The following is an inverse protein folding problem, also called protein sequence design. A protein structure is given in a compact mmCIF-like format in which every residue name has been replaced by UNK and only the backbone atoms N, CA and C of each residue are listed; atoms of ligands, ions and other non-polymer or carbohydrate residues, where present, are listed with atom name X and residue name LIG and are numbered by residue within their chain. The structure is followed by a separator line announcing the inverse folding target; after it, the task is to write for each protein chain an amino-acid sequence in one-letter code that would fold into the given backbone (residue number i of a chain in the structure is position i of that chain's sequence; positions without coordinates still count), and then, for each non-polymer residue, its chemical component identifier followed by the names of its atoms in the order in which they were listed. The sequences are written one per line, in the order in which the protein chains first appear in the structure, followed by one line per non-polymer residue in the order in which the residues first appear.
data_IF_459993481966
#
_entry.id   IF_459993481966
#
_cell.length_a   1.000
_cell.length_b   1.000
_cell.length_c   1.000
_cell.angle_alpha   90.00
_cell.angle_beta   90.00
_cell.angle_gamma   90.00
#
_symmetry.space_group_name_H-M   'P 1'
#
loop_
_entity.id
_entity.type
_entity.pdbx_description
1 polymer ?
#
# COMPACT_ATOMS: atom_id res chain seq x y z
N UNK A 1 -16.32 15.65 8.26
CA UNK A 1 -16.33 14.91 7.03
C UNK A 1 -17.11 13.25 7.02
N UNK A 2 -17.62 13.18 6.01
CA UNK A 2 -18.57 12.31 6.13
C UNK A 2 -17.77 10.39 6.16
N UNK A 3 -18.52 9.72 6.84
CA UNK A 3 -17.60 8.17 6.37
C UNK A 3 -17.52 7.77 4.99
N UNK A 4 -18.52 7.96 4.07
CA UNK A 4 -18.94 8.04 2.83
C UNK A 4 -17.72 8.72 1.60
N UNK A 5 -17.31 9.93 2.69
CA UNK A 5 -16.26 10.75 1.88
C UNK A 5 -15.34 10.36 2.31
N UNK A 6 -14.56 9.94 3.23
CA UNK A 6 -13.43 8.90 3.65
C UNK A 6 -12.97 7.74 3.06
N UNK A 7 -14.15 6.50 2.81
CA UNK A 7 -14.08 5.79 2.37
C UNK A 7 -13.50 6.21 0.69
N UNK A 8 -14.35 7.26 -0.03
CA UNK A 8 -14.18 7.66 -1.11
C UNK A 8 -12.60 8.20 -1.85
N UNK A 9 -11.85 8.84 -0.35
CA UNK A 9 -10.46 8.92 -0.57
C UNK A 9 -9.65 8.03 -0.25
N UNK A 10 -10.13 6.87 0.12
CA UNK A 10 -9.27 5.69 0.37
C UNK A 10 -9.06 4.84 -1.18
N UNK A 11 -10.45 4.78 -1.54
CA UNK A 11 -10.54 4.35 -2.82
C UNK A 11 -9.96 4.77 -3.57
N UNK A 12 -9.60 6.24 -3.94
CA UNK A 12 -8.72 6.78 -5.37
C UNK A 12 -7.32 6.49 -4.76
N UNK A 13 -6.94 6.37 -3.50
CA UNK A 13 -5.34 5.65 -3.40
C UNK A 13 -4.99 4.82 -3.61
N UNK A 14 -5.83 3.61 -3.41
CA UNK A 14 -5.63 2.13 -4.43
C UNK A 14 -6.19 2.39 -5.80
N UNK A 15 -7.35 2.65 -5.97
CA UNK A 15 -7.21 2.71 -7.68
C UNK A 15 -6.87 3.86 -8.54
N UNK A 16 -6.30 4.90 -8.00
CA UNK A 16 -5.66 5.85 -8.67
C UNK A 16 -4.50 5.84 -8.92
N UNK A 17 -3.72 5.95 -7.24
CA UNK A 17 -2.51 6.12 -7.28
C UNK A 17 -1.55 5.07 -7.14
N UNK A 18 -2.03 3.99 -6.47
CA UNK A 18 -1.03 2.91 -5.99
C UNK A 18 -1.54 1.82 -7.95
N UNK A 19 -3.01 2.04 -8.14
CA UNK A 19 -2.85 1.04 -9.43
C UNK A 19 -2.52 1.69 -10.64
N UNK A 20 -2.63 2.84 -10.70
CA UNK A 20 -2.61 3.99 -12.36
C UNK A 20 -1.30 4.62 -11.89
N UNK A 21 -1.13 5.09 -10.87
CA UNK A 21 0.46 6.12 -10.34
C UNK A 21 0.59 7.31 -10.85
N UNK A 22 -1.08 7.92 -10.23
CA UNK A 22 -1.43 9.25 -10.12
C UNK A 22 -0.96 9.66 -9.17
N UNK A 23 0.15 9.66 -8.74
CA UNK A 23 1.05 10.28 -7.75
C UNK A 23 0.86 11.84 -7.04
N UNK A 24 0.87 12.53 -7.84
CA UNK A 24 0.62 13.96 -7.70
C UNK A 24 -0.99 14.19 -6.90
N UNK A 25 -2.23 13.54 -7.25
CA UNK A 25 -3.10 13.54 -6.80
C UNK A 25 -2.46 13.05 -5.02
N UNK A 26 -1.86 12.67 -4.80
CA UNK A 26 -1.65 12.97 -2.88
C UNK A 26 -1.60 13.57 -2.38
N UNK A 27 -1.23 14.99 -3.53
CA UNK A 27 -1.14 16.56 -2.56
C UNK A 27 -2.81 16.77 -2.45
N UNK A 28 -3.83 16.47 -3.01
CA UNK A 28 -4.70 16.43 -2.51
C UNK A 28 -5.47 15.42 -1.16
N UNK A 29 -5.20 14.33 -1.74
CA UNK A 29 -5.86 12.97 -1.01
C UNK A 29 -5.29 12.78 0.82
N UNK A 30 -3.91 13.53 0.68
CA UNK A 30 -3.29 13.35 2.18
C UNK A 30 -2.76 14.03 2.68
N UNK A 31 -2.18 14.87 3.98
CA UNK A 31 -1.98 16.26 4.52
C UNK A 31 -0.56 15.81 4.59
N UNK A 32 0.33 16.80 4.77
CA UNK A 32 1.67 17.50 4.74
C UNK A 32 2.20 16.34 5.58
N UNK A 33 1.59 16.40 6.96
CA UNK A 33 2.22 15.83 7.79
C UNK A 33 1.68 14.12 8.13
N UNK A 34 1.48 13.66 7.06
CA UNK A 34 1.08 12.32 7.01
C UNK A 34 2.44 11.45 7.60
N UNK A 35 1.67 10.19 8.69
CA UNK A 35 2.41 9.45 9.09
C UNK A 35 2.01 8.13 8.99
N UNK A 36 3.09 7.28 8.85
CA UNK A 36 2.53 5.77 9.19
C UNK A 36 3.38 5.08 9.95
N UNK A 37 2.84 4.18 10.64
CA UNK A 37 3.61 3.04 11.64
C UNK A 37 3.94 2.38 11.01
N UNK A 38 3.91 1.84 10.19
CA UNK A 38 4.75 0.93 9.37
C UNK A 38 5.10 1.28 7.72
N UNK A 39 6.51 1.61 8.14
CA UNK A 39 7.03 2.34 6.79
C UNK A 39 7.85 1.12 6.22
N UNK A 40 8.13 1.53 4.78
CA UNK A 40 9.05 0.59 4.27
C UNK A 40 10.64 0.94 4.65
N UNK A 41 11.16 0.08 4.51
CA UNK A 41 13.14 0.49 4.75
C UNK A 41 13.39 1.82 3.40
N UNK A 42 13.71 2.67 4.00
CA UNK A 42 14.09 3.83 3.70
C UNK A 42 12.95 5.01 3.36
N UNK A 43 11.55 4.71 3.56
CA UNK A 43 10.27 5.67 3.09
C UNK A 43 11.17 7.02 3.98
N UNK A 44 10.85 8.29 3.32
CA UNK A 44 11.03 9.31 4.29
C UNK A 44 9.53 9.53 4.81
N UNK A 45 9.58 10.62 6.25
CA UNK A 45 8.54 10.76 6.69
C UNK A 45 7.73 11.69 5.87
N UNK A 46 6.21 11.84 6.74
CA UNK A 46 5.52 12.84 5.50
C UNK A 46 4.58 12.33 4.40
N UNK A 47 4.13 13.42 3.71
CA UNK A 47 3.81 12.99 2.32
C UNK A 47 4.77 13.16 1.83
N UNK A 48 5.89 13.16 1.65
CA UNK A 48 7.13 12.91 0.60
C UNK A 48 6.86 11.59 1.21
N UNK A 49 7.28 11.25 2.21
CA UNK A 49 7.70 9.31 2.21
C UNK A 49 6.36 8.51 1.99
N UNK A 50 5.25 9.29 1.51
CA UNK A 50 4.49 8.17 1.16
C UNK A 50 4.12 8.41 -0.49
N UNK A 51 4.88 8.92 -0.91
CA UNK A 51 5.10 9.65 -2.48
C UNK A 51 6.40 8.20 -3.33
N UNK A 52 7.54 8.10 -1.46
CA UNK A 52 8.17 7.13 -1.75
C UNK A 52 7.54 5.76 -1.69
N UNK A 53 7.01 5.98 -1.02
CA UNK A 53 6.51 4.06 -1.11
C UNK A 53 5.68 3.91 -2.29
N UNK A 54 4.82 4.46 -2.68
CA UNK A 54 4.21 4.35 -3.97
C UNK A 54 5.36 4.26 -4.95
N UNK A 55 6.29 4.89 -5.43
CA UNK A 55 7.36 4.82 -6.11
C UNK A 55 8.21 3.57 -6.32
N UNK A 56 8.46 3.16 -4.79
CA UNK A 56 8.98 2.01 -4.49
C UNK A 56 8.06 0.49 -4.96
N UNK A 57 7.06 0.85 -4.46
CA UNK A 57 5.74 -0.51 -4.95
C UNK A 57 5.83 -0.15 -6.26
N UNK A 58 5.45 0.11 -6.80
CA UNK A 58 5.18 0.85 -8.45
C UNK A 58 6.46 0.15 -9.42
N UNK A 59 7.86 0.48 -8.91
CA UNK A 59 8.99 -0.01 -9.51
C UNK A 59 9.49 -1.12 -9.35
N UNK A 60 9.25 -1.60 -8.21
CA UNK A 60 9.56 -3.04 -7.77
C UNK A 60 8.84 -3.63 -7.81
N UNK A 61 7.40 -3.57 -7.89
CA UNK A 61 6.27 -4.89 -7.70
C UNK A 61 5.45 -4.88 -8.72
N UNK A 62 5.23 -3.99 -9.88
CA UNK A 62 4.21 -4.06 -10.63
C UNK A 62 2.90 -3.79 -10.36
N UNK A 63 2.36 -3.60 -9.09
CA UNK A 63 1.62 -4.03 -8.08
C UNK A 63 0.03 -3.30 -8.66
N UNK A 64 -1.48 -4.66 -8.40
CA UNK A 64 -2.46 -4.50 -8.50
C UNK A 64 -3.57 -4.78 -7.25
N UNK A 65 -3.69 -3.80 -7.00
CA UNK A 65 -4.20 -3.89 -5.94
C UNK A 65 -5.87 -3.92 -6.10
N UNK A 66 -6.90 -4.84 -5.37
CA UNK A 66 -8.00 -5.20 -5.07
C UNK A 66 -8.84 -4.85 -4.26
N UNK A 67 -9.44 -3.75 -3.58
CA UNK A 67 -9.90 -3.77 -2.60
C UNK A 67 -11.28 -5.41 -2.61
N UNK A 68 -11.04 -5.80 -1.64
CA UNK A 68 -11.87 -6.71 -1.18
C UNK A 68 -13.59 -6.17 -0.12
N UNK A 69 -12.48 -5.76 0.91
CA UNK A 69 -13.54 -4.74 1.90
C UNK A 69 -13.13 -3.65 2.36
N UNK A 70 -13.83 -2.40 2.70
CA UNK A 70 -13.63 -1.75 3.41
C UNK A 70 -14.96 -0.61 4.24
N UNK A 71 -14.65 -0.76 5.27
CA UNK A 71 -15.61 -0.47 6.40
C UNK A 71 -14.87 0.91 7.17
N UNK A 72 -15.59 1.77 7.73
CA UNK A 72 -15.42 2.89 8.25
C UNK A 72 -16.33 3.34 9.27
N UNK A 73 -15.52 4.05 9.87
CA UNK A 73 -16.34 4.30 11.54
C UNK A 73 -15.62 5.50 11.93
N UNK A 74 -16.56 6.49 12.53
CA UNK A 74 -15.69 8.25 12.78
C UNK A 74 -14.88 8.45 11.74
N UNK A 75 -13.50 8.80 11.65
CA UNK A 75 -12.46 9.30 11.58
C UNK A 75 -11.50 8.22 10.77
N UNK A 76 -12.08 7.05 11.00
CA UNK A 76 -11.16 5.80 10.43
C UNK A 76 -11.89 4.89 9.17
N UNK A 77 -11.18 4.31 8.42
CA UNK A 77 -11.26 3.57 7.65
C UNK A 77 -10.17 2.26 7.53
N UNK A 78 -10.94 1.23 6.71
CA UNK A 78 -10.15 0.04 7.40
C UNK A 78 -10.19 -0.54 5.70
N UNK A 79 -9.07 -1.03 5.38
CA UNK A 79 -9.16 -1.78 3.79
C UNK A 79 -8.00 -3.39 4.07
N UNK A 80 -9.42 -3.56 3.33
CA UNK A 80 -8.97 -5.17 3.14
C UNK A 80 -8.86 -5.49 1.79
N UNK A 81 -7.61 -5.77 1.52
CA UNK A 81 -7.18 -5.84 -0.50
C UNK A 81 -6.69 -6.79 -0.50
N UNK A 82 -6.30 -7.30 -1.77
CA UNK A 82 -5.20 -8.30 -2.17
C UNK A 82 -4.15 -7.86 -3.32
N UNK A 83 -3.10 -7.69 -3.12
CA UNK A 83 -2.28 -7.06 -4.27
C UNK A 83 -1.31 -8.24 -4.91
N UNK A 84 -1.63 -8.52 -6.73
CA UNK A 84 -1.12 -8.93 -7.44
C UNK A 84 0.29 -8.23 -8.01
N UNK A 85 1.38 -9.10 -7.75
CA UNK A 85 2.66 -8.14 -8.66
C UNK A 85 3.51 -9.12 -9.00
N UNK A 86 4.58 -8.57 -9.41
CA UNK A 86 5.85 -8.83 -9.75
C UNK A 86 7.28 -8.13 -9.71
N UNK A 87 8.04 -9.13 -9.14
CA UNK A 87 8.98 -8.98 -8.92
C UNK A 87 9.71 -8.25 -10.28
N UNK A 88 9.47 -6.87 -10.67
CA UNK A 88 10.43 -6.57 -11.96
C UNK A 88 11.16 -5.64 -11.80
N UNK A 89 11.87 -4.69 -10.74
CA UNK A 89 12.50 -4.23 -10.49
C UNK A 89 13.00 -4.67 -9.40
N UNK A 90 14.28 -3.74 -8.52
CA UNK A 90 14.84 -3.71 -7.68
C UNK A 90 13.95 -3.57 -6.41
N UNK A 91 13.46 -4.12 -5.38
CA UNK A 91 12.68 -3.89 -4.56
C UNK A 91 13.26 -4.15 -3.02
N UNK A 92 13.47 -3.42 -1.94
CA UNK A 92 14.05 -3.35 -0.52
C UNK A 92 15.66 -3.88 -1.00
N UNK A 93 16.57 -3.69 -2.07
CA UNK A 93 17.86 -4.03 -1.88
C UNK A 93 17.37 -5.55 -2.66
N UNK A 94 16.41 -5.77 -3.19
CA UNK A 94 16.99 -7.26 -3.93
C UNK A 94 16.50 -6.87 -5.83
N UNK A 95 17.46 -7.46 -5.90
CA UNK A 95 16.90 -7.47 -7.70
C UNK A 95 15.97 -7.93 -8.26
N UNK A 96 15.26 -7.62 -9.02
CA UNK A 96 14.14 -8.51 -9.64
C UNK A 96 14.45 -9.57 -10.25
N UNK A 97 13.43 -10.92 -10.30
CA UNK A 97 13.05 -11.81 -10.81
C UNK A 97 12.70 -12.31 -11.41
N UNK A 98 11.14 -11.22 -11.94
CA UNK A 98 10.38 -11.62 -13.02
C UNK A 98 8.83 -12.60 -11.67
N UNK A 99 9.12 -13.26 -10.86
CA UNK A 99 8.41 -13.85 -10.04
C UNK A 99 6.96 -13.00 -9.65
N UNK A 100 5.80 -13.64 -9.70
CA UNK A 100 4.59 -13.33 -9.63
C UNK A 100 3.98 -13.49 -8.00
N UNK A 101 3.54 -12.51 -7.57
CA UNK A 101 2.87 -13.02 -6.18
C UNK A 101 1.30 -12.31 -5.82
N UNK A 102 0.66 -13.07 -4.87
CA UNK A 102 -0.51 -13.13 -4.72
C UNK A 102 -1.07 -12.74 -3.16
N UNK A 103 -0.97 -11.40 -2.81
CA UNK A 103 -0.94 -11.61 -1.10
C UNK A 103 -1.89 -10.77 -0.54
N UNK A 104 -2.43 -10.83 0.53
CA UNK A 104 -3.61 -10.49 1.27
C UNK A 104 -2.45 -8.91 1.79
N UNK A 105 -3.44 -8.09 2.58
CA UNK A 105 -3.23 -7.25 3.69
C UNK A 105 -4.43 -6.60 3.84
N UNK A 106 -4.24 -5.61 5.31
CA UNK A 106 -4.95 -5.13 5.80
C UNK A 106 -4.64 -3.58 6.27
N UNK A 107 -4.83 -2.36 5.75
CA UNK A 107 -4.92 -1.50 5.77
C UNK A 107 -5.57 -0.13 7.09
N UNK A 108 -5.23 0.63 7.77
CA UNK A 108 -6.58 1.04 8.55
C UNK A 108 -5.61 2.76 8.22
N UNK A 109 -6.24 3.98 8.03
CA UNK A 109 -6.29 5.09 7.51
C UNK A 109 -7.08 6.11 8.99
N UNK A 110 -6.35 6.73 9.66
CA UNK A 110 -6.86 8.01 10.10
C UNK A 110 -7.07 9.04 9.08
N UNK A 111 -8.21 9.51 8.86
CA UNK A 111 -8.28 10.76 8.04
C UNK A 111 -8.30 12.09 8.79
N UNK A 112 -8.34 13.17 7.97
CA UNK A 112 -8.60 14.57 8.76
C UNK A 112 -9.43 15.39 7.68
N UNK A 113 -10.04 16.11 7.94
CA UNK A 113 -11.21 16.65 6.69
C UNK A 113 -11.22 16.07 5.14
N UNK A 114 -10.86 14.96 5.69
CA UNK A 114 -11.33 13.86 4.66
C UNK A 114 -9.82 13.45 3.67
N UNK A 115 -8.90 13.80 4.17
CA UNK A 115 -7.45 13.24 3.70
C UNK A 115 -7.01 12.44 4.82
N UNK A 116 -6.48 11.52 4.60
CA UNK A 116 -5.54 10.88 4.90
C UNK A 116 -4.46 11.40 5.61
N UNK A 117 -4.11 11.03 6.67
CA UNK A 117 -3.19 11.62 8.06
C UNK A 117 -2.33 10.68 8.54
N UNK A 118 -2.84 9.53 8.86
CA UNK A 118 -2.39 8.49 9.84
C UNK A 118 -2.29 7.12 9.60
N UNK A 119 -1.64 6.20 9.50
CA UNK A 119 -1.60 4.88 8.71
C UNK A 119 -1.00 3.55 9.28
N UNK A 120 -1.76 2.73 9.62
CA UNK A 120 -1.25 1.23 10.40
C UNK A 120 -1.71 0.27 9.09
N UNK A 121 -0.28 -1.15 8.99
CA UNK A 121 -0.78 -2.16 8.40
C UNK A 121 -0.25 -2.93 8.77
N UNK A 122 -1.28 -4.53 8.12
CA UNK A 122 -0.16 -5.91 8.13
C UNK A 122 -0.38 -6.01 6.40
N UNK A 123 0.56 -6.77 6.18
CA UNK A 123 0.76 -7.44 5.14
C UNK A 123 1.30 -9.46 4.80
N UNK A 124 0.99 -9.55 4.32
CA UNK A 124 1.56 -10.89 4.40
C UNK A 124 2.81 -11.33 3.56
N UNK A 125 4.02 -10.47 4.57
CA UNK A 125 5.46 -10.57 4.07
C UNK A 125 5.65 -11.80 3.75
N UNK A 126 5.15 -12.89 5.08
CA UNK A 126 5.60 -14.20 4.67
C UNK A 126 5.13 -15.09 3.10
N UNK A 127 4.35 -14.79 2.95
CA UNK A 127 3.34 -15.50 1.89
C UNK A 127 4.19 -14.59 0.78
N UNK A 128 4.74 -13.52 0.35
CA UNK A 128 5.15 -12.95 -0.56
C UNK A 128 6.70 -13.52 -0.76
N UNK A 129 7.67 -13.87 0.48
CA UNK A 129 8.92 -14.29 0.68
C UNK A 129 8.87 -15.59 -0.30
N UNK A 130 8.20 -15.86 0.30
CA UNK A 130 8.02 -17.63 -0.33
C UNK A 130 7.30 -17.28 -1.81
N UNK A 131 6.84 -17.38 -2.53
CA UNK A 131 6.23 -16.56 -3.70
C UNK A 131 6.81 -16.60 -4.39
N UNK A 132 8.19 -15.51 -4.15
CA UNK A 132 8.78 -14.66 -5.08
C UNK A 132 10.05 -15.40 -4.95
N UNK A 133 9.90 -16.55 -3.80
CA UNK A 133 11.28 -17.22 -4.00
C UNK A 133 12.63 -17.02 -2.95
N UNK A 134 12.54 -16.23 -2.18
CA UNK A 134 13.25 -15.40 -1.31
C UNK A 134 13.87 -16.28 -0.20
N UNK A 135 12.39 -17.24 0.31
CA UNK A 135 12.48 -18.27 1.35
C UNK A 135 11.59 -19.32 0.65
N UNK A 136 11.79 -20.75 1.38
CA UNK A 136 11.31 -21.79 0.99
C UNK A 136 9.89 -21.95 1.53
N UNK A 137 9.00 -22.03 0.25
CA UNK A 137 7.51 -22.54 0.64
C UNK A 137 7.36 -23.69 2.08
N UNK A 138 6.01 -24.14 2.53
CA UNK A 138 6.40 -25.14 3.60
C UNK A 138 5.88 -26.49 2.54
N UNK A 139 5.66 -26.14 1.06
CA UNK A 139 5.31 -27.13 -0.04
C UNK A 139 6.18 -28.03 0.01
N UNK A 140 7.46 -27.30 -0.23
CA UNK A 140 9.26 -27.06 -1.07
C UNK A 140 9.97 -27.69 -0.02
N UNK A 141 9.32 -28.04 1.46
CA UNK A 141 10.30 -28.18 2.92
C UNK A 141 10.19 -29.68 3.10
#
# INVERSE_FOLDING_TARGET
MSVEGNKATARRYYEDVLNKGEIDLLDELAVPGYETHDPLPGQRTGLVGLKDRVTMLRTGLAPTFTIEDMIAEGDKVVVRWRNNGSMVGEFLGMPANGKSFSIPGIDIYRLENGKLAEHWHVVDALGQAQQIGLIPSGADA
#
